data_IF_426103425187
#
_entry.id   IF_426103425187
#
_cell.length_a   1.000
_cell.length_b   1.000
_cell.length_c   1.000
_cell.angle_alpha   90.00
_cell.angle_beta   90.00
_cell.angle_gamma   90.00
#
_symmetry.space_group_name_H-M   'P 1'
#
loop_
_entity.id
_entity.type
_entity.pdbx_description
1 polymer ?
#
# COMPACT_ATOMS: atom_id res chain seq x y z
N UNK A 1 -35.06 27.30 -77.93
CA UNK A 1 -33.76 26.59 -77.04
C UNK A 1 -34.06 26.82 -75.58
N UNK A 2 -34.40 25.80 -74.71
CA UNK A 2 -34.81 25.65 -73.18
C UNK A 2 -33.53 24.41 -73.00
N UNK A 3 -32.75 25.35 -72.27
CA UNK A 3 -31.80 24.37 -71.49
C UNK A 3 -32.79 23.45 -70.33
N UNK A 4 -32.78 22.27 -70.08
CA UNK A 4 -33.13 21.72 -68.77
C UNK A 4 -32.57 21.41 -67.62
N UNK A 5 -32.07 21.87 -66.39
CA UNK A 5 -30.88 21.89 -65.89
C UNK A 5 -31.99 20.57 -64.80
N UNK A 6 -30.80 19.26 -65.02
CA UNK A 6 -31.17 18.20 -63.84
C UNK A 6 -30.48 18.55 -62.91
N UNK A 7 -31.24 18.59 -61.51
CA UNK A 7 -30.44 18.28 -60.35
C UNK A 7 -30.75 17.51 -59.69
N UNK A 8 -29.22 16.59 -59.57
CA UNK A 8 -29.29 15.14 -58.54
C UNK A 8 -29.49 15.34 -56.89
N UNK A 9 -30.74 14.62 -56.73
CA UNK A 9 -31.29 13.71 -55.42
C UNK A 9 -29.91 13.37 -54.91
N UNK A 10 -29.16 14.31 -53.60
CA UNK A 10 -28.31 12.63 -53.22
C UNK A 10 -29.48 12.93 -51.56
N UNK A 11 -29.08 11.59 -51.64
CA UNK A 11 -29.80 10.79 -50.72
C UNK A 11 -28.88 10.46 -49.90
N UNK A 12 -29.23 11.21 -48.52
CA UNK A 12 -28.33 11.26 -46.86
C UNK A 12 -28.60 9.90 -46.48
N UNK A 13 -28.19 8.95 -46.57
CA UNK A 13 -28.04 8.19 -45.13
C UNK A 13 -27.98 8.33 -44.27
N UNK A 14 -29.01 8.17 -43.05
CA UNK A 14 -28.60 9.29 -41.60
C UNK A 14 -28.45 7.35 -41.13
N UNK A 15 -26.70 6.96 -41.10
CA UNK A 15 -26.89 6.10 -40.17
C UNK A 15 -27.01 6.12 -38.40
N UNK A 16 -27.78 5.85 -38.09
CA UNK A 16 -28.09 5.37 -37.06
C UNK A 16 -26.68 4.94 -36.01
N UNK A 17 -25.98 5.13 -35.37
CA UNK A 17 -25.08 4.71 -34.06
C UNK A 17 -25.84 4.30 -32.68
N UNK A 18 -26.64 3.34 -33.48
CA UNK A 18 -27.25 2.85 -31.40
C UNK A 18 -26.03 3.08 -30.39
N UNK A 19 -26.54 3.23 -29.21
CA UNK A 19 -25.61 3.27 -28.17
C UNK A 19 -25.17 1.72 -28.04
N UNK A 20 -23.76 1.85 -28.45
CA UNK A 20 -23.70 0.67 -28.07
C UNK A 20 -23.67 0.25 -26.92
N UNK A 21 -24.00 -0.70 -26.42
CA UNK A 21 -24.22 -1.55 -24.84
C UNK A 21 -22.91 -1.79 -24.33
N UNK A 22 -22.57 -1.62 -23.47
CA UNK A 22 -21.13 -1.87 -23.08
C UNK A 22 -21.39 -3.58 -22.86
N UNK A 23 -20.51 -4.06 -23.81
CA UNK A 23 -20.28 -5.26 -23.40
C UNK A 23 -20.13 -5.96 -22.05
N UNK A 24 -20.99 -6.71 -21.11
CA UNK A 24 -21.22 -6.83 -19.83
C UNK A 24 -20.59 -7.65 -19.23
N UNK A 25 -19.69 -7.17 -18.40
CA UNK A 25 -18.20 -7.93 -17.75
C UNK A 25 -18.29 -9.65 -17.96
N UNK A 26 -17.50 -10.19 -18.29
CA UNK A 26 -18.11 -12.18 -18.72
C UNK A 26 -16.81 -12.65 -17.59
N UNK A 27 -16.77 -13.18 -16.49
CA UNK A 27 -15.63 -13.80 -15.86
C UNK A 27 -15.85 -14.85 -16.23
N UNK A 28 -16.70 -16.14 -16.80
CA UNK A 28 -16.32 -17.55 -17.66
C UNK A 28 -15.93 -17.41 -18.54
N UNK A 29 -15.72 -15.93 -19.68
CA UNK A 29 -15.16 -15.99 -20.58
C UNK A 29 -13.48 -15.61 -20.08
N UNK A 30 -13.68 -15.00 -19.14
CA UNK A 30 -12.18 -14.54 -18.69
C UNK A 30 -11.12 -15.70 -18.43
N UNK A 31 -11.92 -16.43 -17.54
CA UNK A 31 -11.29 -17.41 -17.27
C UNK A 31 -11.03 -18.68 -18.45
N UNK A 32 -11.98 -18.81 -18.98
CA UNK A 32 -11.43 -20.14 -20.02
C UNK A 32 -10.82 -18.68 -21.43
N UNK A 33 -10.31 -18.12 -21.56
CA UNK A 33 -9.07 -17.06 -22.28
C UNK A 33 -8.35 -17.03 -21.18
N UNK A 34 -8.30 -16.84 -19.99
CA UNK A 34 -7.07 -17.15 -19.26
C UNK A 34 -6.21 -18.56 -19.36
N UNK A 35 -7.26 -19.81 -18.76
CA UNK A 35 -6.99 -21.08 -19.25
C UNK A 35 -6.11 -21.75 -20.58
N UNK A 36 -6.46 -20.75 -21.79
CA UNK A 36 -5.59 -20.72 -23.06
C UNK A 36 -3.84 -19.91 -22.92
N UNK A 37 -3.75 -19.14 -22.06
CA UNK A 37 -2.59 -18.75 -21.78
C UNK A 37 -1.40 -19.79 -20.99
N UNK A 38 0.15 -19.74 -20.86
CA UNK A 38 0.73 -20.63 -20.59
C UNK A 38 1.08 -20.35 -19.02
N UNK A 39 0.15 -19.26 -18.28
CA UNK A 39 0.59 -19.15 -17.29
C UNK A 39 1.58 -17.43 -16.84
N UNK A 40 1.32 -17.42 -15.33
CA UNK A 40 1.51 -16.07 -14.74
C UNK A 40 2.53 -16.32 -13.69
N UNK A 41 3.36 -15.12 -13.60
CA UNK A 41 4.89 -15.12 -12.48
C UNK A 41 3.86 -13.61 -11.95
N UNK A 42 3.81 -13.64 -10.61
CA UNK A 42 2.80 -12.55 -9.59
C UNK A 42 4.07 -12.17 -8.82
N UNK A 43 4.39 -10.82 -8.50
CA UNK A 43 5.65 -10.60 -7.94
C UNK A 43 4.61 -9.56 -6.54
N UNK A 44 5.46 -9.86 -5.17
CA UNK A 44 4.41 -8.97 -4.25
C UNK A 44 5.60 -8.76 -2.94
N UNK A 45 5.43 -7.64 -2.54
CA UNK A 45 6.49 -7.25 -1.08
C UNK A 45 6.24 -8.10 0.07
N UNK A 46 4.92 -9.44 0.02
CA UNK A 46 4.67 -10.14 1.14
C UNK A 46 4.95 -11.69 0.49
N UNK A 47 5.79 -12.64 1.51
CA UNK A 47 5.74 -13.95 1.17
C UNK A 47 3.87 -14.61 0.79
N UNK A 48 2.75 -14.49 1.23
CA UNK A 48 1.91 -14.76 1.28
C UNK A 48 1.24 -14.45 -0.21
N UNK A 49 1.76 -14.17 -1.29
CA UNK A 49 2.09 -14.24 -2.66
C UNK A 49 2.10 -15.56 -2.93
N UNK A 50 2.55 -16.61 -2.54
CA UNK A 50 3.26 -17.79 -2.58
C UNK A 50 1.95 -18.34 -2.19
N UNK A 51 0.77 -18.54 -1.44
CA UNK A 51 0.31 -19.07 -0.86
C UNK A 51 -1.07 -18.76 -1.81
N UNK A 52 -1.22 -17.50 -2.32
CA UNK A 52 -1.96 -16.62 -3.30
C UNK A 52 -2.06 -17.56 -4.75
N UNK A 53 -0.91 -16.82 -4.98
CA UNK A 53 -0.55 -18.01 -6.86
C UNK A 53 -1.15 -19.67 -6.68
N UNK A 54 -0.62 -20.33 -5.52
CA UNK A 54 -0.79 -21.72 -5.62
C UNK A 54 -2.81 -21.70 -5.35
N UNK A 55 -2.89 -21.07 -4.75
CA UNK A 55 -4.83 -21.35 -4.64
C UNK A 55 -5.43 -20.83 -5.56
N UNK A 56 -5.00 -20.03 -6.08
CA UNK A 56 -5.39 -18.83 -7.74
C UNK A 56 -5.02 -20.57 -8.48
N UNK A 57 -3.94 -21.02 -9.12
CA UNK A 57 -3.71 -22.06 -9.66
C UNK A 57 -4.74 -22.99 -9.40
N UNK A 58 -4.69 -23.83 -8.30
CA UNK A 58 -6.10 -24.66 -7.82
C UNK A 58 -7.21 -24.45 -8.17
N UNK A 59 -8.12 -23.27 -8.11
CA UNK A 59 -8.86 -22.71 -8.43
C UNK A 59 -9.58 -22.68 -10.09
N UNK A 60 -8.36 -22.14 -10.88
CA UNK A 60 -8.86 -21.96 -12.13
C UNK A 60 -8.28 -22.59 -12.81
N UNK A 61 -7.21 -23.70 -12.58
CA UNK A 61 -6.44 -24.24 -13.64
C UNK A 61 -5.45 -23.64 -14.10
N UNK A 62 -5.21 -22.84 -13.92
CA UNK A 62 -4.06 -21.72 -14.59
C UNK A 62 -2.81 -21.75 -13.41
N UNK A 63 -1.88 -21.71 -14.58
CA UNK A 63 -0.39 -21.52 -13.57
C UNK A 63 -0.17 -20.35 -13.24
N UNK A 64 0.04 -20.43 -11.98
CA UNK A 64 0.62 -18.79 -11.43
C UNK A 64 1.96 -19.66 -9.96
N UNK A 65 3.12 -18.57 -10.30
CA UNK A 65 3.96 -18.61 -9.58
C UNK A 65 4.17 -17.15 -8.59
N UNK A 66 3.93 -17.47 -7.49
CA UNK A 66 4.33 -16.31 -6.46
C UNK A 66 5.65 -15.86 -5.93
N UNK A 67 6.28 -14.57 -5.91
CA UNK A 67 7.63 -14.25 -5.92
C UNK A 67 7.47 -13.23 -4.91
N UNK A 68 8.26 -13.33 -3.42
CA UNK A 68 8.49 -12.11 -2.64
C UNK A 68 9.64 -11.60 -3.16
N UNK A 69 9.81 -10.19 -3.38
CA UNK A 69 10.51 -9.09 -3.74
C UNK A 69 10.48 -7.77 -2.85
N UNK A 70 10.88 -6.83 -2.76
CA UNK A 70 11.31 -5.45 -2.37
C UNK A 70 10.61 -4.36 -3.33
N UNK A 71 9.67 -3.62 -2.70
CA UNK A 71 9.08 -2.73 -3.56
C UNK A 71 10.19 -2.07 -4.38
N UNK A 72 11.01 -1.76 -4.03
CA UNK A 72 12.27 -0.89 -4.85
C UNK A 72 12.77 -1.72 -5.68
N UNK A 73 13.10 -3.26 -5.45
CA UNK A 73 13.32 -4.10 -6.69
C UNK A 73 11.89 -4.43 -7.51
N UNK A 74 11.23 -4.74 -7.00
CA UNK A 74 9.77 -4.97 -7.93
C UNK A 74 9.90 -3.66 -9.46
N UNK A 75 9.92 -2.62 -8.45
CA UNK A 75 10.42 -1.52 -9.68
C UNK A 75 11.47 -1.62 -10.65
N UNK A 76 12.58 -1.39 -10.30
CA UNK A 76 13.86 -1.83 -11.12
C UNK A 76 13.06 -2.84 -12.03
N UNK A 77 12.71 -3.95 -11.62
CA UNK A 77 12.61 -5.63 -12.15
C UNK A 77 11.86 -4.74 -13.41
N UNK A 78 10.50 -4.54 -13.45
CA UNK A 78 9.82 -4.04 -14.05
C UNK A 78 10.23 -3.15 -15.40
N UNK A 79 11.19 -2.00 -15.01
CA UNK A 79 12.14 -1.08 -15.77
C UNK A 79 12.60 -1.54 -16.60
N UNK A 80 13.64 -2.16 -15.68
CA UNK A 80 14.82 -3.13 -17.25
C UNK A 80 13.85 -4.55 -18.03
N UNK A 81 13.11 -4.78 -17.32
CA UNK A 81 12.75 -5.96 -18.40
C UNK A 81 11.52 -5.23 -19.40
N UNK A 82 10.95 -3.89 -19.62
CA UNK A 82 9.98 -3.21 -20.24
C UNK A 82 11.35 -2.94 -21.10
N UNK A 83 12.35 -1.65 -20.48
CA UNK A 83 13.52 -1.59 -21.63
C UNK A 83 14.14 -2.56 -22.44
N UNK A 84 14.10 -3.74 -21.86
CA UNK A 84 14.76 -4.34 -22.51
C UNK A 84 14.05 -5.50 -23.68
N UNK A 85 12.57 -5.20 -23.55
CA UNK A 85 11.56 -6.07 -24.46
C UNK A 85 11.86 -8.07 -24.05
N UNK A 86 11.96 -7.83 -22.23
CA UNK A 86 11.85 -9.28 -21.70
C UNK A 86 11.34 -9.40 -20.46
N UNK A 87 10.02 -8.96 -20.82
CA UNK A 87 9.07 -9.29 -19.69
C UNK A 87 9.01 -11.08 -19.22
N UNK A 88 9.42 -10.32 -18.06
CA UNK A 88 9.17 -11.72 -16.53
C UNK A 88 8.41 -11.93 -15.96
N UNK A 89 8.11 -10.90 -15.48
CA UNK A 89 6.90 -10.62 -14.56
C UNK A 89 5.41 -10.16 -15.08
N UNK A 90 4.18 -10.77 -15.00
CA UNK A 90 2.88 -10.76 -15.34
C UNK A 90 2.16 -10.00 -14.62
N UNK A 91 2.32 -10.04 -13.18
CA UNK A 91 1.44 -9.43 -12.35
C UNK A 91 2.86 -8.62 -11.66
N UNK A 92 2.39 -7.09 -11.22
CA UNK A 92 3.70 -6.45 -9.89
C UNK A 92 2.08 -6.36 -8.80
N UNK A 93 2.21 -6.56 -7.72
CA UNK A 93 1.46 -6.19 -6.09
C UNK A 93 2.69 -4.58 -5.80
N UNK A 94 3.19 -3.74 -6.09
CA UNK A 94 4.04 -2.93 -5.53
C UNK A 94 3.39 -1.81 -4.53
N UNK A 95 3.91 -2.15 -3.15
CA UNK A 95 3.63 -1.40 -2.30
C UNK A 95 4.20 0.41 -2.42
N UNK A 96 4.47 0.68 -3.29
CA UNK A 96 4.65 1.97 -3.59
C UNK A 96 3.93 2.57 -4.97
N UNK A 97 2.88 3.19 -4.02
CA UNK A 97 1.60 3.58 -5.07
C UNK A 97 2.09 4.85 -5.80
N UNK A 98 3.50 5.75 -5.28
CA UNK A 98 4.14 7.18 -5.79
C UNK A 98 4.72 6.23 -7.19
N UNK A 99 5.53 5.03 -7.05
CA UNK A 99 6.14 4.96 -8.53
C UNK A 99 5.27 4.56 -9.07
N UNK A 100 4.48 3.89 -8.96
CA UNK A 100 3.50 3.54 -9.64
C UNK A 100 2.70 4.15 -10.47
N UNK A 101 2.20 5.42 -9.85
CA UNK A 101 2.27 6.62 -10.61
C UNK A 101 2.71 7.82 -11.22
N UNK A 102 3.80 8.20 -11.05
CA UNK A 102 4.79 8.69 -11.42
C UNK A 102 6.06 7.92 -12.31
N UNK A 103 5.92 7.08 -12.73
CA UNK A 103 6.70 6.13 -13.20
C UNK A 103 6.70 4.85 -13.87
N UNK A 104 5.98 3.70 -13.68
CA UNK A 104 5.84 2.78 -14.40
C UNK A 104 4.61 3.31 -15.22
N UNK A 105 3.03 3.56 -14.92
CA UNK A 105 2.23 3.95 -15.53
C UNK A 105 2.17 5.15 -16.55
N UNK A 106 3.27 6.15 -16.38
CA UNK A 106 3.07 7.15 -16.94
C UNK A 106 4.12 6.85 -18.15
N UNK A 107 5.02 5.84 -18.18
CA UNK A 107 6.13 5.25 -19.10
C UNK A 107 5.37 4.32 -20.15
N UNK A 108 4.52 3.70 -19.60
CA UNK A 108 3.68 2.48 -20.25
C UNK A 108 4.18 0.98 -19.80
N UNK A 109 5.38 1.06 -18.81
CA UNK A 109 5.61 -0.24 -18.35
C UNK A 109 4.64 -1.17 -17.82
N UNK A 110 3.71 -0.76 -17.14
CA UNK A 110 2.72 -1.48 -16.26
C UNK A 110 0.90 -0.61 -16.69
N UNK A 111 0.32 -1.03 -16.29
CA UNK A 111 -1.32 -0.63 -16.60
C UNK A 111 -2.09 -1.15 -15.10
N UNK A 112 -2.74 -0.52 -15.29
CA UNK A 112 -3.78 -0.53 -13.82
C UNK A 112 -5.05 -0.70 -14.34
N UNK A 113 -5.51 -2.28 -14.02
CA UNK A 113 -6.88 -2.00 -14.18
C UNK A 113 -8.03 -3.13 -13.36
N UNK A 114 -9.05 -2.54 -13.38
CA UNK A 114 -9.98 -2.62 -12.24
C UNK A 114 -10.90 -3.75 -12.66
N UNK A 115 -11.45 -4.92 -11.94
CA UNK A 115 -12.70 -5.48 -11.92
C UNK A 115 -14.05 -5.23 -12.50
N UNK A 116 -14.59 -5.39 -13.54
CA UNK A 116 -15.44 -4.26 -13.38
C UNK A 116 -17.16 -4.66 -12.85
N UNK A 117 -17.06 -6.13 -12.65
CA UNK A 117 -18.16 -6.72 -11.47
C UNK A 117 -17.75 -6.13 -10.28
N UNK A 118 -16.91 -5.62 -9.93
CA UNK A 118 -16.42 -5.59 -8.65
C UNK A 118 -15.87 -4.08 -8.30
N UNK A 119 -16.14 -3.20 -9.67
CA UNK A 119 -15.70 -1.57 -9.64
C UNK A 119 -16.47 -1.23 -8.18
N UNK A 120 -17.90 -1.21 -8.36
CA UNK A 120 -18.90 -0.83 -7.43
C UNK A 120 -18.51 -0.80 -5.85
N UNK A 121 -18.05 -1.61 -5.65
CA UNK A 121 -17.66 -2.19 -4.44
C UNK A 121 -15.99 -1.18 -3.56
N UNK A 122 -15.34 -1.09 -4.71
CA UNK A 122 -14.15 -0.12 -4.66
C UNK A 122 -14.17 1.32 -4.46
N UNK A 123 -14.07 1.70 -3.57
CA UNK A 123 -13.85 3.39 -3.32
C UNK A 123 -13.12 3.82 -4.92
N UNK A 124 -13.90 4.54 -5.17
CA UNK A 124 -13.32 5.15 -7.05
C UNK A 124 -11.91 6.11 -6.90
N UNK A 125 -11.49 6.62 -5.46
CA UNK A 125 -10.31 7.67 -5.32
C UNK A 125 -9.22 5.68 -5.33
N UNK A 126 -8.91 4.79 -4.96
CA UNK A 126 -8.24 3.29 -5.26
C UNK A 126 -8.47 2.62 -6.42
N UNK A 127 -9.65 3.36 -7.64
CA UNK A 127 -9.09 2.43 -8.51
C UNK A 127 -8.71 2.88 -9.72
N UNK A 128 -7.48 3.93 -9.60
CA UNK A 128 -6.37 4.65 -10.58
C UNK A 128 -5.55 4.90 -10.22
N UNK A 129 -4.76 4.22 -9.77
CA UNK A 129 -4.24 2.77 -9.80
C UNK A 129 -5.06 1.95 -9.11
N UNK A 130 -5.57 0.87 -9.51
CA UNK A 130 -6.34 -0.13 -8.70
C UNK A 130 -5.44 -0.34 -6.85
N UNK A 131 -5.94 0.28 -5.44
CA UNK A 131 -5.17 -0.17 -4.58
C UNK A 131 -6.14 -1.62 -4.83
N UNK A 132 -4.93 -2.75 -4.52
CA UNK A 132 -5.62 -4.53 -4.11
C UNK A 132 -5.86 -4.21 -2.32
N UNK A 133 -4.63 -3.75 -1.98
CA UNK A 133 -4.85 -3.93 -0.51
C UNK A 133 -3.92 -3.12 0.31
N UNK A 134 -4.33 -2.56 1.61
CA UNK A 134 -3.51 -1.98 2.62
C UNK A 134 -2.67 -2.36 3.86
N UNK A 135 -1.56 -2.99 4.13
CA UNK A 135 -1.06 -3.38 5.08
C UNK A 135 -0.74 -2.06 6.49
N UNK A 136 -1.37 -2.05 7.50
CA UNK A 136 -1.36 -1.23 8.66
C UNK A 136 0.33 -1.38 9.08
N UNK A 137 0.82 -0.15 9.28
CA UNK A 137 2.11 0.13 10.10
C UNK A 137 1.63 0.52 10.91
N UNK A 138 1.69 -0.23 11.99
CA UNK A 138 0.95 0.38 13.77
C UNK A 138 2.17 0.78 14.34
N UNK A 139 2.13 1.26 16.12
CA UNK A 139 3.15 1.58 16.42
C UNK A 139 2.36 0.56 17.69
N UNK A 140 3.58 0.16 18.26
CA UNK A 140 3.92 -1.21 19.07
C UNK A 140 4.57 -1.16 20.33
N UNK A 141 4.81 -2.29 21.33
CA UNK A 141 5.13 -2.36 22.66
C UNK A 141 5.25 -3.68 22.81
N UNK A 142 6.33 -3.91 23.82
CA UNK A 142 6.51 -5.41 24.53
C UNK A 142 5.83 -5.13 25.65
N UNK A 143 4.88 -6.25 25.38
CA UNK A 143 3.95 -6.52 26.70
C UNK A 143 3.90 -7.53 27.94
N UNK A 144 5.65 -8.22 27.99
CA UNK A 144 6.20 -8.14 29.23
C UNK A 144 6.76 -7.04 29.90
N UNK A 145 7.25 -6.09 28.71
CA UNK A 145 7.83 -4.92 29.97
C UNK A 145 6.47 -4.09 30.29
N UNK A 146 5.53 -4.12 29.84
CA UNK A 146 4.44 -2.91 29.80
C UNK A 146 3.10 -3.30 30.00
N UNK A 147 2.02 -3.47 30.71
CA UNK A 147 1.24 -3.86 30.67
C UNK A 147 -0.17 -2.74 29.45
N UNK A 148 -0.15 -1.87 29.32
CA UNK A 148 -0.85 -0.67 28.35
C UNK A 148 0.89 -0.25 27.43
N UNK A 149 0.64 0.33 26.05
CA UNK A 149 1.27 1.03 25.68
C UNK A 149 2.04 2.66 26.08
N UNK A 150 3.20 2.39 26.42
CA UNK A 150 3.80 3.76 27.91
C UNK A 150 4.05 5.62 26.75
N UNK A 151 3.20 5.06 25.37
CA UNK A 151 2.84 6.47 24.84
C UNK A 151 1.37 6.53 24.15
N UNK A 152 1.01 8.12 24.59
CA UNK A 152 -0.20 8.00 24.35
C UNK A 152 -0.46 9.77 23.17
N UNK A 153 0.56 9.85 22.69
CA UNK A 153 1.04 11.02 21.67
C UNK A 153 1.96 10.70 21.26
N UNK A 154 2.07 10.92 19.21
CA UNK A 154 3.15 11.03 18.53
C UNK A 154 4.24 11.68 18.59
N UNK A 155 3.78 12.74 19.29
CA UNK A 155 4.96 13.52 19.99
C UNK A 155 6.13 13.32 21.00
N UNK A 156 5.23 12.08 22.00
CA UNK A 156 5.78 11.51 23.39
C UNK A 156 6.92 10.46 22.36
N UNK A 157 7.27 10.49 21.10
CA UNK A 157 8.75 9.72 20.51
C UNK A 157 9.61 10.85 20.07
N UNK A 158 9.18 12.10 20.55
CA UNK A 158 10.70 13.01 20.25
C UNK A 158 10.82 13.47 21.77
N UNK A 159 10.63 13.01 23.33
CA UNK A 159 10.82 13.39 24.26
C UNK A 159 12.18 12.28 24.45
N UNK A 160 13.28 13.41 25.25
CA UNK A 160 14.70 12.65 25.61
C UNK A 160 14.53 11.38 26.13
N UNK A 161 13.48 10.69 26.64
CA UNK A 161 13.22 9.55 27.48
C UNK A 161 12.99 8.23 26.34
N UNK A 162 12.41 8.87 25.27
CA UNK A 162 12.88 7.64 23.96
C UNK A 162 13.65 7.85 23.03
N UNK A 163 14.43 8.59 23.63
CA UNK A 163 15.81 9.05 22.68
C UNK A 163 16.50 7.61 22.46
N UNK A 164 16.31 7.25 21.14
CA UNK A 164 17.24 5.92 20.78
C UNK A 164 16.17 5.16 20.57
N UNK A 165 14.95 4.65 20.94
CA UNK A 165 14.08 3.96 21.70
C UNK A 165 13.06 3.60 20.73
N UNK A 166 12.73 4.38 19.55
CA UNK A 166 11.91 3.89 18.32
C UNK A 166 12.45 2.72 17.57
N UNK A 167 12.03 1.87 17.44
CA UNK A 167 12.70 0.84 16.48
C UNK A 167 11.59 0.86 15.12
N UNK A 168 11.98 1.07 13.68
CA UNK A 168 11.28 1.32 12.76
C UNK A 168 12.54 1.15 11.39
N UNK A 169 11.73 0.93 10.32
CA UNK A 169 12.79 0.76 9.39
C UNK A 169 13.27 1.68 8.62
N UNK A 170 14.18 1.84 8.10
CA UNK A 170 14.74 3.11 7.66
C UNK A 170 14.20 4.21 6.49
N UNK A 171 14.00 5.36 6.67
CA UNK A 171 12.93 6.05 5.72
C UNK A 171 13.60 6.25 4.24
N UNK A 172 15.01 5.92 4.36
CA UNK A 172 15.37 5.90 3.20
C UNK A 172 15.55 4.70 2.28
N UNK A 173 15.59 3.62 3.08
CA UNK A 173 15.13 2.38 2.05
C UNK A 173 14.26 1.97 1.86
N UNK A 174 13.10 2.63 2.52
CA UNK A 174 11.50 1.93 2.32
C UNK A 174 10.57 3.25 1.99
N UNK A 175 10.43 3.27 0.90
CA UNK A 175 9.70 4.68 0.30
C UNK A 175 7.98 5.02 1.14
N UNK A 176 7.67 4.23 1.68
CA UNK A 176 6.10 4.39 2.68
C UNK A 176 6.34 5.14 3.76
N UNK A 177 7.69 5.19 3.98
CA UNK A 177 8.09 6.01 5.31
C UNK A 177 7.85 7.48 4.69
N UNK A 178 8.48 7.89 3.86
CA UNK A 178 8.35 9.37 2.96
C UNK A 178 7.20 9.41 2.89
N UNK A 179 5.97 8.81 2.11
CA UNK A 179 4.89 8.88 1.69
C UNK A 179 4.20 8.93 3.16
N UNK A 180 4.22 8.49 4.20
CA UNK A 180 3.51 8.74 6.03
C UNK A 180 3.75 10.13 6.16
N UNK A 181 4.99 10.39 5.64
CA UNK A 181 5.07 11.79 6.51
C UNK A 181 4.79 13.18 5.47
N UNK A 182 4.18 12.63 3.61
CA UNK A 182 3.58 13.87 2.94
C UNK A 182 1.92 13.39 2.94
N UNK A 183 1.60 12.25 3.48
CA UNK A 183 0.25 11.57 3.76
C UNK A 183 -0.30 12.63 4.73
N UNK A 184 0.77 12.59 5.95
CA UNK A 184 0.46 13.13 7.28
C UNK A 184 0.62 14.96 6.84
N UNK A 185 1.73 15.81 6.14
CA UNK A 185 1.16 16.97 5.46
C UNK A 185 0.42 17.52 4.86
N UNK A 186 -0.36 16.41 4.32
CA UNK A 186 -1.15 16.84 3.30
C UNK A 186 -2.70 17.03 3.57
N UNK A 187 -2.71 15.88 4.57
CA UNK A 187 -4.34 15.34 4.67
C UNK A 187 -4.58 15.42 6.34
N UNK A 188 -3.28 15.89 7.05
CA UNK A 188 -3.75 15.39 8.84
C UNK A 188 -2.54 16.93 9.56
N UNK A 189 -2.00 17.53 8.88
CA UNK A 189 -1.29 18.65 9.03
C UNK A 189 -1.68 19.46 10.67
N UNK A 190 -2.80 19.38 10.74
CA UNK A 190 -3.98 20.50 11.97
C UNK A 190 -3.77 19.19 12.96
N UNK A 191 -4.02 18.00 12.55
CA UNK A 191 -4.06 16.80 13.65
C UNK A 191 -2.74 16.73 14.28
N UNK A 192 -1.65 16.93 13.71
CA UNK A 192 0.30 17.00 13.90
C UNK A 192 -0.21 18.24 15.06
N UNK A 193 -0.10 19.48 14.48
CA UNK A 193 -0.45 20.76 15.28
C UNK A 193 -1.16 20.46 16.46
N UNK A 194 -2.08 19.69 16.66
CA UNK A 194 -3.43 19.94 17.71
C UNK A 194 -2.78 18.80 18.85
N UNK A 195 -1.99 17.44 18.35
CA UNK A 195 -1.70 16.75 19.05
C UNK A 195 -0.21 17.37 19.97
N UNK A 196 0.31 18.42 19.52
CA UNK A 196 1.66 19.30 19.89
C UNK A 196 0.80 19.88 21.16
N UNK A 197 -0.36 20.80 20.90
CA UNK A 197 -1.00 21.45 21.85
C UNK A 197 -1.08 20.66 23.10
N UNK A 198 -1.91 19.32 22.74
CA UNK A 198 -2.61 18.77 23.61
C UNK A 198 -1.26 18.19 24.41
N UNK A 199 0.05 17.98 23.99
CA UNK A 199 1.03 17.60 24.87
C UNK A 199 1.61 18.38 25.68
N UNK A 200 1.81 19.82 25.35
CA UNK A 200 2.63 20.64 25.83
C UNK A 200 2.14 22.14 26.14
N UNK A 201 1.16 22.09 25.91
CA UNK A 201 -0.20 22.62 26.65
C UNK A 201 0.29 24.35 25.98
N UNK A 202 0.68 24.26 25.17
CA UNK A 202 0.54 25.37 24.19
C UNK A 202 1.14 24.88 22.62
N UNK A 203 0.67 25.82 21.35
CA UNK A 203 0.97 25.70 19.92
C UNK A 203 2.12 25.64 19.66
N UNK A 204 2.25 25.06 18.87
CA UNK A 204 4.12 25.03 18.33
C UNK A 204 3.97 26.17 17.67
N UNK A 205 5.55 25.92 17.74
CA UNK A 205 6.17 27.89 16.74
C UNK A 205 7.32 26.75 16.29
N UNK A 206 7.18 26.81 15.09
CA UNK A 206 8.52 26.54 14.14
C UNK A 206 8.72 27.17 12.91
N UNK A 207 9.77 27.21 12.61
CA UNK A 207 10.93 27.98 11.46
C UNK A 207 10.35 26.81 10.57
N UNK A 208 9.94 25.80 10.62
CA UNK A 208 9.67 24.58 9.01
C UNK A 208 7.69 24.90 8.86
N UNK A 209 7.88 24.59 7.44
CA UNK A 209 6.48 25.16 6.80
C UNK A 209 5.43 24.41 7.47
N UNK A 210 5.53 22.97 8.16
CA UNK A 210 4.14 22.59 8.64
C UNK A 210 4.40 21.71 10.16
N UNK A 211 3.29 21.60 10.55
CA UNK A 211 3.95 20.84 12.06
C UNK A 211 4.58 19.30 11.70
N UNK A 212 3.62 18.87 10.13
CA UNK A 212 4.46 17.26 10.10
C UNK A 212 6.02 17.63 9.78
N UNK A 213 6.48 18.60 9.26
CA UNK A 213 7.59 19.05 8.88
C UNK A 213 8.53 19.24 10.82
N UNK A 214 8.31 19.54 11.61
CA UNK A 214 8.43 19.77 12.45
C UNK A 214 8.72 18.34 13.73
N UNK A 215 7.50 17.73 13.50
CA UNK A 215 7.68 16.26 13.90
C UNK A 215 8.70 15.58 13.33
N UNK A 216 8.82 15.15 12.09
CA UNK A 216 9.74 14.32 10.95
C UNK A 216 11.09 15.04 11.83
N UNK A 217 11.10 16.26 11.44
CA UNK A 217 12.76 16.62 11.83
C UNK A 217 13.12 16.42 13.43
N UNK A 218 12.09 16.49 14.12
CA UNK A 218 12.02 16.16 15.63
C UNK A 218 12.25 14.53 15.84
N UNK A 219 11.83 13.85 14.99
CA UNK A 219 11.55 12.77 15.28
C UNK A 219 12.98 11.69 15.17
N UNK A 220 13.41 12.33 13.79
CA UNK A 220 14.77 12.17 13.47
C UNK A 220 15.70 12.61 14.12
N UNK A 221 15.66 13.57 14.97
CA UNK A 221 16.82 14.13 15.94
C UNK A 221 16.55 13.26 16.98
N UNK A 222 15.73 12.76 17.29
CA UNK A 222 15.35 11.80 18.78
C UNK A 222 16.49 10.56 18.36
N UNK A 223 16.89 9.99 17.26
CA UNK A 223 17.54 9.28 16.82
C UNK A 223 16.92 7.76 16.89
N UNK A 224 16.06 7.09 16.14
CA UNK A 224 15.26 6.04 16.22
C UNK A 224 16.37 4.85 15.68
N UNK A 225 15.93 3.80 16.14
CA UNK A 225 16.93 2.74 15.94
C UNK A 225 16.28 2.27 14.48
N UNK A 226 16.91 2.33 13.11
CA UNK A 226 16.64 2.37 12.06
C UNK A 226 17.12 0.71 11.47
N UNK A 227 16.51 0.01 11.15
CA UNK A 227 16.52 -1.06 10.64
C UNK A 227 16.28 -1.58 8.94
N UNK A 228 16.50 -2.48 8.84
CA UNK A 228 16.49 -3.08 7.21
C UNK A 228 15.19 -3.76 6.70
N UNK A 229 14.54 -4.51 7.77
CA UNK A 229 13.32 -5.16 7.58
C UNK A 229 12.40 -5.00 9.13
N UNK A 230 11.42 -5.01 8.90
CA UNK A 230 9.63 -5.16 10.14
C UNK A 230 10.14 -6.16 11.05
N UNK A 231 10.72 -7.07 10.52
CA UNK A 231 11.28 -8.47 11.36
C UNK A 231 12.56 -7.94 12.22
N UNK A 232 13.48 -7.04 12.02
CA UNK A 232 14.35 -6.61 12.90
C UNK A 232 14.02 -5.56 13.90
N UNK A 233 12.69 -4.91 13.52
CA UNK A 233 12.44 -3.73 14.09
C UNK A 233 11.40 -4.86 15.17
N UNK A 234 10.38 -4.99 14.79
CA UNK A 234 9.56 -6.24 16.02
C UNK A 234 10.75 -6.96 17.13
N UNK A 235 11.78 -7.41 16.58
CA UNK A 235 12.75 -8.49 17.23
C UNK A 235 13.47 -7.12 18.50
N UNK A 236 13.27 -6.14 18.00
CA UNK A 236 13.68 -4.88 18.98
C UNK A 236 13.28 -4.71 19.66
N UNK A 237 11.78 -4.49 19.75
CA UNK A 237 10.87 -4.20 20.44
C UNK A 237 10.89 -6.01 21.57
N UNK A 238 10.00 -6.71 20.79
CA UNK A 238 9.67 -7.65 21.43
C UNK A 238 9.73 -9.21 21.20
N UNK A 239 10.92 -9.72 20.58
CA UNK A 239 11.62 -10.46 20.74
C UNK A 239 12.12 -11.27 22.18
N UNK A 240 11.64 -12.27 22.11
CA UNK A 240 11.16 -13.38 23.79
C UNK A 240 12.81 -13.06 24.07
N UNK A 241 12.14 -12.26 25.58
CA UNK A 241 13.43 -11.99 26.74
C UNK A 241 14.09 -10.43 26.11
N UNK A 242 13.01 -10.31 25.54
CA UNK A 242 13.78 -8.59 25.44
C UNK A 242 13.51 -7.88 26.58
N UNK A 243 14.62 -7.16 27.57
CA UNK A 243 14.31 -5.99 28.27
C UNK A 243 14.32 -5.07 28.46
N UNK A 244 14.69 -4.15 26.80
CA UNK A 244 15.03 -3.21 26.56
C UNK A 244 13.94 -2.23 26.33
N UNK A 245 13.19 -1.24 26.98
CA UNK A 245 12.41 -0.59 26.35
C UNK A 245 12.70 0.23 25.21
N UNK A 246 11.37 -0.85 24.13
CA UNK A 246 11.16 -0.03 23.00
C UNK A 246 9.51 0.37 22.44
N UNK A 247 9.58 1.09 22.00
CA UNK A 247 8.07 1.18 21.37
C UNK A 247 8.55 0.67 19.22
N UNK A 248 7.65 -0.16 19.04
CA UNK A 248 7.91 -0.19 17.31
C UNK A 248 6.57 0.55 16.39
N UNK A 249 7.37 0.87 15.54
CA UNK A 249 6.11 1.11 13.86
C UNK A 249 6.70 0.13 13.42
N UNK A 250 5.99 -1.20 13.23
CA UNK A 250 6.18 -1.85 12.32
C UNK A 250 4.80 -2.36 11.63
N UNK A 251 4.61 -3.49 10.53
CA UNK A 251 4.00 -4.06 9.95
C UNK A 251 2.46 -4.87 10.97
N UNK A 252 0.98 -4.68 10.80
CA UNK A 252 0.24 -5.81 11.65
C UNK A 252 0.81 -7.41 11.36
N UNK A 253 1.32 -7.56 10.76
CA UNK A 253 1.23 -8.50 10.25
C UNK A 253 2.65 -9.82 11.21
N UNK A 254 3.07 -8.63 11.87
CA UNK A 254 4.23 -9.10 12.68
C UNK A 254 3.52 -9.67 14.08
N UNK A 255 2.40 -9.69 14.15
CA UNK A 255 1.45 -10.25 15.20
C UNK A 255 1.29 -11.50 14.69
N UNK A 256 1.61 -12.05 14.01
CA UNK A 256 1.74 -13.88 13.89
C UNK A 256 2.37 -14.56 14.35
N UNK A 257 3.94 -13.64 15.20
CA UNK A 257 4.58 -14.33 15.78
C UNK A 257 4.83 -14.20 16.93
N UNK A 258 3.42 -13.62 17.44
CA UNK A 258 2.99 -13.94 18.37
C UNK A 258 2.30 -15.35 18.86
N UNK A 259 1.78 -15.98 18.50
CA UNK A 259 1.25 -16.46 18.47
C UNK A 259 1.80 -18.21 18.44
N UNK A 260 3.15 -18.11 17.45
CA UNK A 260 4.32 -18.94 17.21
C UNK A 260 5.28 -18.80 18.93
N UNK A 261 5.18 -17.62 19.46
CA UNK A 261 5.78 -17.50 20.71
C UNK A 261 7.68 -16.98 20.34
N UNK A 262 7.38 -16.09 19.35
CA UNK A 262 8.62 -15.63 19.32
C UNK A 262 8.96 -14.00 19.68
N UNK A 263 7.25 -13.62 19.56
CA UNK A 263 7.23 -12.28 20.04
C UNK A 263 6.51 -12.36 21.46
N UNK A 264 6.33 -11.02 21.70
CA UNK A 264 5.41 -10.12 22.42
C UNK A 264 4.81 -9.07 22.22
N UNK A 265 4.39 -8.53 21.09
CA UNK A 265 3.67 -7.38 20.96
C UNK A 265 2.07 -7.31 21.40
N UNK A 266 2.74 -5.59 21.45
CA UNK A 266 1.09 -4.67 22.06
C UNK A 266 0.74 -4.26 21.23
N UNK A 267 -0.56 -4.04 20.28
CA UNK A 267 -0.71 -2.64 19.41
C UNK A 267 -0.73 -1.89 20.27
N UNK A 268 -0.64 -0.24 20.35
CA UNK A 268 -0.47 1.17 20.65
C UNK A 268 -1.76 1.41 20.39
N UNK A 269 -3.15 1.14 20.44
CA UNK A 269 -4.35 1.63 20.15
C UNK A 269 -4.95 2.97 21.20
N UNK A 270 -4.50 3.81 21.74
CA UNK A 270 -4.63 4.42 22.12
C UNK A 270 -3.48 5.92 22.18
N UNK A 271 -2.97 6.14 20.95
CA UNK A 271 -2.06 7.72 20.78
C UNK A 271 -2.50 8.25 19.89
N UNK A 272 -2.83 9.66 19.93
CA UNK A 272 -2.92 11.13 19.66
C UNK A 272 -2.22 11.19 18.61
N UNK A 273 -2.40 11.34 17.26
CA UNK A 273 -3.82 11.60 16.35
C UNK A 273 -4.30 10.47 15.89
N UNK A 274 -2.83 9.26 15.80
CA UNK A 274 -2.79 8.07 15.21
C UNK A 274 -2.26 7.20 15.39
N UNK A 275 -2.69 5.76 15.45
CA UNK A 275 -1.62 4.68 16.23
C UNK A 275 -0.82 4.13 14.78
N UNK A 276 -1.01 4.84 13.81
CA UNK A 276 -0.25 4.40 12.72
C UNK A 276 -0.35 4.38 11.43
N UNK A 277 -0.17 4.20 10.45
CA UNK A 277 -0.69 4.41 8.71
C UNK A 277 -0.78 3.38 7.77
N UNK A 278 -1.90 3.57 6.64
CA UNK A 278 -2.08 2.57 6.00
C UNK A 278 -0.80 2.52 4.39
N UNK A 279 -0.16 1.43 4.59
CA UNK A 279 0.63 1.27 3.23
C UNK A 279 0.17 0.68 2.16
N UNK A 280 -0.34 1.39 1.40
CA UNK A 280 -1.44 0.65 0.28
C UNK A 280 -0.61 0.05 -1.02
N UNK A 281 -0.92 -0.82 -1.67
CA UNK A 281 -0.28 -1.60 -2.40
C UNK A 281 -1.36 -1.83 -3.69
N UNK A 282 -0.50 -1.70 -4.98
CA UNK A 282 -1.19 -1.47 -6.04
C UNK A 282 -1.17 -2.89 -6.67
N UNK A 283 -1.80 -3.23 -7.57
CA UNK A 283 -1.87 -4.45 -8.56
C UNK A 283 -1.92 -3.99 -9.64
N UNK A 284 -0.92 -4.52 -10.67
CA UNK A 284 -0.83 -3.55 -11.99
C UNK A 284 -0.42 -4.82 -13.39
N UNK A 285 -0.81 -5.25 -14.35
CA UNK A 285 -0.40 -5.75 -15.12
C UNK A 285 0.81 -5.05 -16.12
N UNK A 286 1.79 -5.92 -15.92
CA UNK A 286 3.09 -5.24 -16.66
C UNK A 286 2.68 -5.60 -18.43
N UNK A 287 3.29 -4.77 -19.01
CA UNK A 287 2.45 -4.43 -20.76
C UNK A 287 3.89 -5.16 -21.10
N UNK A 288 3.16 -5.95 -21.97
CA UNK A 288 4.24 -6.73 -22.82
C UNK A 288 3.78 -8.61 -22.10
N UNK A 289 3.14 -8.52 -21.17
CA UNK A 289 3.09 -9.75 -20.83
C UNK A 289 2.54 -10.75 -21.66
N UNK A 290 2.91 -12.12 -21.80
CA UNK A 290 2.31 -13.18 -22.79
C UNK A 290 0.68 -13.81 -22.27
N UNK A 291 -0.09 -13.45 -21.30
CA UNK A 291 -0.99 -13.92 -20.55
C UNK A 291 -1.46 -12.72 -19.61
N UNK A 292 -1.96 -11.81 -20.61
CA UNK A 292 -2.66 -10.79 -20.34
C UNK A 292 -4.25 -11.55 -19.36
N UNK A 293 -4.74 -12.28 -19.64
CA UNK A 293 -6.03 -12.47 -19.32
C UNK A 293 -5.61 -13.21 -17.94
N UNK A 294 -4.88 -14.01 -17.96
CA UNK A 294 -4.62 -14.39 -16.46
C UNK A 294 -4.07 -13.50 -15.68
N UNK A 295 -3.50 -12.58 -16.11
CA UNK A 295 -3.09 -11.29 -15.34
C UNK A 295 -4.30 -11.07 -14.63
N UNK A 296 -5.03 -10.68 -15.32
CA UNK A 296 -6.51 -10.12 -15.06
C UNK A 296 -7.32 -10.76 -14.41
N UNK A 297 -7.54 -12.14 -14.25
CA UNK A 297 -8.00 -12.97 -13.67
C UNK A 297 -7.28 -13.15 -12.40
N UNK A 298 -6.00 -13.03 -12.21
CA UNK A 298 -5.67 -12.77 -11.10
C UNK A 298 -5.75 -11.75 -10.13
N UNK A 299 -5.59 -10.30 -10.75
CA UNK A 299 -5.84 -9.03 -9.97
C UNK A 299 -7.71 -9.28 -9.39
N UNK A 300 -8.68 -10.07 -10.34
CA UNK A 300 -9.77 -10.33 -9.98
C UNK A 300 -10.24 -10.97 -8.89
N UNK A 301 -9.08 -12.13 -8.60
CA UNK A 301 -8.99 -13.46 -7.74
C UNK A 301 -8.11 -12.27 -6.27
N UNK A 302 -7.49 -11.89 -6.20
CA UNK A 302 -7.40 -11.03 -5.35
C UNK A 302 -7.76 -9.98 -4.30
N UNK A 303 -8.89 -9.44 -5.51
CA UNK A 303 -10.03 -8.52 -5.08
C UNK A 303 -11.16 -9.53 -4.21
N UNK A 304 -10.82 -10.39 -4.00
CA UNK A 304 -11.93 -11.41 -4.01
C UNK A 304 -11.49 -11.74 -1.92
N UNK A 305 -12.64 -11.93 -1.22
CA UNK A 305 -12.32 -12.54 -0.03
C UNK A 305 -11.53 -13.68 0.19
N UNK A 306 -11.53 -14.75 -0.96
CA UNK A 306 -10.70 -15.87 -0.91
C UNK A 306 -9.02 -15.89 -1.18
N UNK A 307 -9.39 -14.90 -2.26
CA UNK A 307 -8.00 -14.34 -2.64
C UNK A 307 -7.20 -13.60 -2.59
N UNK A 308 -7.84 -13.06 -1.53
CA UNK A 308 -6.94 -12.04 -0.54
C UNK A 308 -6.69 -12.41 1.11
N UNK A 309 -7.72 -13.26 1.31
CA UNK A 309 -7.89 -14.34 2.48
C UNK A 309 -5.84 -14.40 2.94
N UNK A 310 -5.21 -15.02 2.68
CA UNK A 310 -3.94 -15.16 3.40
C UNK A 310 -3.17 -14.11 3.65
N UNK A 311 -3.50 -12.57 3.06
CA UNK A 311 -3.20 -11.00 3.44
C UNK A 311 -4.21 -11.03 4.86
N UNK A 312 -4.79 -11.25 4.38
CA UNK A 312 -6.38 -10.91 5.56
C UNK A 312 -6.15 -11.07 6.74
N UNK A 313 -5.78 -12.42 7.00
CA UNK A 313 -4.90 -12.92 8.62
C UNK A 313 -4.10 -12.36 9.01
N UNK A 314 -3.29 -11.59 8.37
CA UNK A 314 -1.88 -10.58 8.71
C UNK A 314 -2.73 -9.30 9.20
N UNK A 315 -4.01 -8.95 8.97
CA UNK A 315 -4.31 -7.52 9.53
C UNK A 315 -4.12 -6.56 8.12
N UNK A 316 -4.12 -7.34 6.99
CA UNK A 316 -3.99 -6.31 5.87
C UNK A 316 -5.49 -6.09 4.96
N UNK A 317 -6.26 -4.78 4.81
CA UNK A 317 -7.20 -4.50 4.52
C UNK A 317 -7.53 -4.34 3.34
N UNK A 318 -7.84 -5.06 2.38
CA UNK A 318 -8.65 -5.01 0.82
C UNK A 318 -9.32 -3.72 0.55
N UNK A 319 -9.22 -3.32 -0.29
CA UNK A 319 -9.73 -2.24 -1.20
C UNK A 319 -11.65 -2.51 -1.81
N UNK A 320 -11.64 -3.69 -1.39
CA UNK A 320 -13.20 -4.41 -1.71
C UNK A 320 -13.55 -4.15 -0.91
N UNK A 321 -14.90 -3.33 0.04
CA UNK A 321 -15.42 -2.92 0.80
C UNK A 321 -16.22 -3.94 1.08
N UNK A 322 -16.52 -5.41 0.50
CA UNK A 322 -17.29 -6.27 1.02
C UNK A 322 -16.14 -7.72 1.54
N UNK A 323 -15.22 -7.26 1.71
CA UNK A 323 -13.93 -8.21 2.15
C UNK A 323 -13.54 -7.44 3.43
N UNK A 324 -13.84 -8.08 4.21
CA UNK A 324 -13.79 -8.13 5.75
C UNK A 324 -12.64 -8.91 6.43
N UNK A 325 -11.81 -7.81 7.20
CA UNK A 325 -10.71 -8.96 8.17
C UNK A 325 -11.15 -9.92 8.95
N UNK A 326 -10.21 -11.35 8.81
CA UNK A 326 -11.17 -12.18 9.95
C UNK A 326 -11.38 -11.67 11.81
N UNK A 327 -12.05 -12.30 12.14
CA UNK A 327 -12.46 -11.08 13.28
C UNK A 327 -11.35 -11.69 14.44
N UNK A 328 -10.53 -12.31 14.07
CA UNK A 328 -9.66 -13.15 15.05
C UNK A 328 -7.88 -13.08 14.61
N UNK A 329 -7.85 -12.01 13.83
CA UNK A 329 -6.44 -11.48 12.98
C UNK A 329 -5.81 -11.25 14.46
N UNK A 330 -4.60 -11.77 14.31
CA UNK A 330 -3.95 -12.03 15.58
C UNK A 330 -3.39 -10.37 15.57
N UNK A 331 -3.55 -8.97 15.23
CA UNK A 331 -3.02 -7.90 15.35
C UNK A 331 -4.23 -7.04 16.63
N UNK A 332 -5.39 -7.67 16.21
CA UNK A 332 -6.95 -6.58 16.63
C UNK A 332 -7.07 -5.84 16.26
N UNK A 333 -6.55 -5.08 15.07
CA UNK A 333 -5.94 -4.02 14.23
C UNK A 333 -7.79 -3.57 13.85
N UNK A 334 -8.49 -4.65 13.06
CA UNK A 334 -9.74 -4.63 12.77
C UNK A 334 -10.61 -4.02 13.57
N UNK A 335 -10.64 -3.69 14.61
CA UNK A 335 -11.42 -3.41 16.08
C UNK A 335 -10.75 -1.75 15.40
N UNK A 336 -9.81 -1.03 15.36
CA UNK A 336 -8.94 0.25 15.77
C UNK A 336 -8.78 1.05 14.34
N UNK A 337 -8.86 0.46 12.88
CA UNK A 337 -8.70 0.90 11.56
C UNK A 337 -9.42 2.36 11.17
N UNK A 338 -10.10 2.81 12.29
CA UNK A 338 -10.31 4.18 12.24
C UNK A 338 -9.56 5.36 12.90
N UNK A 339 -8.64 4.76 13.76
CA UNK A 339 -7.47 5.12 14.59
C UNK A 339 -6.05 5.21 13.36
N UNK A 340 -6.35 4.54 12.60
CA UNK A 340 -4.74 4.45 11.36
C UNK A 340 -5.19 5.70 10.10
N UNK A 341 -4.12 6.46 10.18
CA UNK A 341 -4.10 7.44 9.12
C UNK A 341 -4.42 6.58 7.74
N UNK A 342 -5.53 6.77 6.98
CA UNK A 342 -5.12 6.28 5.74
C UNK A 342 -4.30 6.90 4.69
N UNK A 343 -4.06 5.92 3.51
CA UNK A 343 -3.40 6.77 2.08
C UNK A 343 -4.52 7.39 1.25
N UNK A 344 -4.29 8.59 1.24
CA UNK A 344 -5.15 8.89 0.13
C UNK A 344 -4.25 9.33 -1.22
N UNK A 345 -4.93 8.21 -2.38
CA UNK A 345 -4.09 8.24 -3.42
C UNK A 345 -4.09 9.70 -4.44
N UNK A 346 -5.38 10.23 -4.47
CA UNK A 346 -5.54 11.32 -5.01
C UNK A 346 -4.19 12.41 -5.21
N UNK A 347 -3.38 11.95 -3.92
CA UNK A 347 -1.59 12.99 -3.31
C UNK A 347 -0.81 12.20 -3.62
N UNK A 348 -0.77 10.77 -4.69
CA UNK A 348 0.08 9.77 -4.82
C UNK A 348 1.28 10.72 -5.76
N UNK A 349 0.92 11.29 -6.68
CA UNK A 349 2.06 12.21 -7.56
C UNK A 349 2.66 13.54 -6.53
N UNK A 350 1.92 13.75 -5.50
CA UNK A 350 2.64 14.81 -4.74
C UNK A 350 3.45 14.04 -3.52
N UNK A 351 2.94 12.44 -3.05
CA UNK A 351 3.89 12.02 -2.98
C UNK A 351 5.52 11.80 -3.21
N UNK A 352 5.51 11.68 -4.54
CA UNK A 352 6.55 11.15 -5.49
C UNK A 352 7.22 12.59 -5.59
N UNK A 353 6.73 13.44 -6.10
CA UNK A 353 7.49 14.89 -6.11
C UNK A 353 8.30 15.25 -5.03
N UNK A 354 7.43 14.78 -3.78
CA UNK A 354 8.02 15.45 -2.33
C UNK A 354 9.26 14.39 -1.51
N UNK A 355 9.54 13.36 -2.27
CA UNK A 355 9.89 12.00 -1.81
C UNK A 355 11.01 12.31 -1.68
N UNK A 356 12.08 13.32 -2.39
CA UNK A 356 13.31 13.67 -1.91
C UNK A 356 13.51 14.55 -0.94
N UNK A 357 12.28 15.36 -0.92
CA UNK A 357 12.50 16.50 0.20
C UNK A 357 12.78 16.20 1.78
N UNK A 358 11.47 14.95 2.22
CA UNK A 358 11.42 14.27 3.21
C UNK A 358 12.67 13.54 3.30
N UNK A 359 13.09 12.65 2.39
CA UNK A 359 14.75 11.88 2.65
C UNK A 359 15.69 13.17 2.79
N UNK A 360 16.08 14.01 2.38
CA UNK A 360 16.72 15.24 2.75
C UNK A 360 16.49 15.98 4.25
N UNK A 361 15.41 16.02 4.40
CA UNK A 361 15.01 16.39 6.21
C UNK A 361 15.32 15.21 7.02
N UNK A 362 14.94 13.89 6.50
CA UNK A 362 15.62 12.94 7.53
C UNK A 362 16.70 12.79 7.47
N UNK A 363 18.05 12.81 6.24
CA UNK A 363 19.44 12.95 6.89
C UNK A 363 19.98 14.26 7.62
N UNK A 364 18.86 14.72 7.46
CA UNK A 364 20.07 16.47 7.67
C UNK A 364 19.16 16.24 9.94
N UNK A 365 18.25 15.80 9.58
CA UNK A 365 17.92 15.75 10.94
C UNK A 365 18.25 14.54 12.26
N UNK A 366 18.62 13.64 11.47
CA UNK A 366 18.74 12.12 11.92
C UNK A 366 20.15 12.40 13.06
N UNK A 367 20.11 12.19 13.95
CA UNK A 367 21.57 12.09 14.92
C UNK A 367 21.20 10.72 15.94
N UNK A 368 22.41 10.31 15.47
CA UNK A 368 22.17 8.84 15.81
C UNK A 368 23.03 8.66 17.41
#
# INVERSE_FOLDING_TARGET
>A
MAISRLIPLAVLAAVFAGPALAEEFDLDALIKAAQAEEGINVVDSTGKIVDMAESFSKKYGVKAVGTKSKATAQLEAVVREAQSGNVQGDVVMISDVPAAMGQLMPEGFAISWVPPDLAGDIDPKAQNPLLVVSSPNVLTYNTQLYKECPIKNLWDLTDPEWKGKLAMQDPLGKPSYTDWFNQMRSHADDKIAAAYEAKFGKKLETDTPSATEAFVAALAANGPLLTDSDSAAADAVAANGQTEPFVGLVSAAKFRDNAEGKLTLGLCSDVDPFIGFLNSTVGLIVKGTNSPNAAKLFIHYAMTAEGIAPQGEDGKVSSNRTVQLPADEPSGISKHLGEVLAYDPSTGMDDWDNRQDWQDIWRLSYKR
#
